data_IF_305766738000
#
_entry.id   IF_305766738000
#
_cell.length_a   1.000
_cell.length_b   1.000
_cell.length_c   1.000
_cell.angle_alpha   90.00
_cell.angle_beta   90.00
_cell.angle_gamma   90.00
#
_symmetry.space_group_name_H-M   'P 1'
#
loop_
_entity.id
_entity.type
_entity.pdbx_description
1 polymer ?
#
# COMPACT_ATOMS: atom_id res chain seq x y z
N UNK A 1 12.29 7.53 -11.24
CA UNK A 1 10.96 7.78 -10.86
C UNK A 1 10.75 9.30 -10.53
N UNK A 2 9.62 9.87 -11.36
CA UNK A 2 9.47 11.51 -11.28
C UNK A 2 9.02 11.65 -9.43
N UNK A 3 8.34 12.61 -9.39
CA UNK A 3 7.48 13.03 -7.83
C UNK A 3 6.31 12.60 -8.14
N UNK A 4 5.39 12.49 -9.43
CA UNK A 4 3.84 12.08 -9.29
C UNK A 4 4.31 10.09 -8.78
N UNK A 5 5.02 9.34 -9.58
CA UNK A 5 5.00 8.39 -9.27
C UNK A 5 6.11 8.13 -7.42
N UNK A 6 6.44 8.87 -7.29
CA UNK A 6 6.88 8.93 -5.99
C UNK A 6 5.55 9.04 -4.75
N UNK A 7 4.84 9.90 -5.25
CA UNK A 7 3.49 10.43 -4.69
C UNK A 7 2.92 9.46 -4.72
N UNK A 8 2.24 8.44 -5.67
CA UNK A 8 1.47 7.17 -6.33
C UNK A 8 2.01 6.18 -4.97
N UNK A 9 3.18 6.18 -5.24
CA UNK A 9 3.68 4.83 -4.31
C UNK A 9 3.63 5.14 -2.51
N UNK A 10 4.30 6.44 -1.94
CA UNK A 10 3.96 6.94 -0.73
C UNK A 10 2.29 6.73 -0.63
N UNK A 11 1.29 7.04 -1.34
CA UNK A 11 -0.07 6.69 -1.59
C UNK A 11 -0.25 5.02 -1.25
N UNK A 12 0.17 4.12 -0.98
CA UNK A 12 0.12 2.90 -1.64
C UNK A 12 0.41 2.22 -0.61
N UNK A 13 1.48 2.98 0.65
CA UNK A 13 1.97 2.36 1.35
C UNK A 13 1.17 2.95 2.77
N UNK A 14 1.24 4.10 2.35
CA UNK A 14 0.10 4.62 3.79
C UNK A 14 -1.50 3.94 3.35
N UNK A 15 -2.19 3.91 1.85
CA UNK A 15 -3.34 2.93 2.19
C UNK A 15 -3.23 1.68 2.66
N UNK A 16 -2.19 0.64 3.02
CA UNK A 16 -2.06 -0.26 3.46
C UNK A 16 -2.00 -0.19 4.64
N UNK A 17 -0.81 0.34 5.17
CA UNK A 17 -0.38 0.12 6.75
C UNK A 17 0.25 1.25 7.15
N UNK A 18 -0.58 2.33 7.21
CA UNK A 18 -0.21 3.99 7.26
C UNK A 18 -1.64 4.76 8.00
N UNK A 19 -1.16 5.64 8.28
CA UNK A 19 -1.72 6.48 9.16
C UNK A 19 -1.48 8.05 8.26
N UNK A 20 -2.85 8.96 8.32
CA UNK A 20 -2.75 10.42 8.62
C UNK A 20 -2.93 11.02 9.62
N UNK A 21 -2.83 11.43 10.55
CA UNK A 21 -3.13 12.26 11.68
C UNK A 21 -3.16 14.01 11.09
N UNK A 22 -3.84 14.80 12.19
CA UNK A 22 -4.27 15.96 11.91
C UNK A 22 -4.67 16.43 13.44
N UNK A 23 -4.41 17.54 13.83
CA UNK A 23 -4.00 18.05 14.93
C UNK A 23 -3.79 19.43 15.20
N UNK A 24 -5.01 19.91 15.82
CA UNK A 24 -5.03 21.43 15.67
C UNK A 24 -4.20 21.59 16.85
N UNK A 25 -3.27 22.87 16.87
CA UNK A 25 -2.82 23.26 18.53
C UNK A 25 -3.24 24.16 18.78
N UNK A 26 -3.77 24.53 20.00
CA UNK A 26 -4.45 25.49 20.32
C UNK A 26 -3.30 26.52 20.97
N UNK A 27 -3.78 27.57 20.59
CA UNK A 27 -2.62 28.63 21.92
C UNK A 27 -3.84 29.68 22.38
N UNK A 28 -3.52 29.39 23.91
CA UNK A 28 -4.52 29.94 24.40
C UNK A 28 -3.51 31.56 25.35
N UNK A 29 -4.31 32.71 24.19
CA UNK A 29 -4.19 34.11 24.80
C UNK A 29 -5.41 34.69 26.25
N UNK A 30 -4.99 34.72 27.42
CA UNK A 30 -6.18 35.10 28.36
C UNK A 30 -7.49 33.89 27.72
N UNK A 31 -8.51 34.42 28.02
CA UNK A 31 -9.64 34.18 28.07
C UNK A 31 -10.08 33.31 26.30
N UNK A 32 -9.30 33.52 25.89
CA UNK A 32 -9.49 33.26 24.16
C UNK A 32 -8.88 32.37 23.98
N UNK A 33 -9.28 30.81 22.74
CA UNK A 33 -8.79 30.19 22.48
C UNK A 33 -8.83 30.68 20.98
N UNK A 34 -7.70 30.39 20.31
CA UNK A 34 -7.09 30.27 18.40
C UNK A 34 -6.81 29.48 18.08
N UNK A 35 -7.21 28.61 16.99
CA UNK A 35 -6.32 27.33 16.29
C UNK A 35 -5.30 28.21 15.63
N UNK A 36 -4.16 28.24 16.15
CA UNK A 36 -2.88 28.78 14.99
C UNK A 36 -2.71 27.99 14.15
N UNK A 37 -2.31 26.56 14.57
CA UNK A 37 -1.53 25.87 13.42
C UNK A 37 -2.49 24.36 13.73
N UNK A 38 -2.37 24.07 12.32
CA UNK A 38 -3.06 22.48 11.88
C UNK A 38 -1.37 21.48 11.91
N UNK A 39 -1.55 20.60 12.51
CA UNK A 39 0.27 19.64 12.21
C UNK A 39 -0.85 18.48 11.13
N UNK A 40 0.01 18.06 10.15
CA UNK A 40 -0.11 16.75 9.75
C UNK A 40 1.24 16.00 9.95
N UNK A 41 0.60 14.51 10.71
CA UNK A 41 1.55 14.10 10.58
C UNK A 41 1.37 12.28 9.41
N UNK A 42 2.45 12.00 9.38
CA UNK A 42 1.85 10.47 8.26
C UNK A 42 2.95 9.97 8.83
N UNK A 43 2.19 8.53 9.33
CA UNK A 43 3.23 7.81 9.76
C UNK A 43 2.66 6.45 8.87
N UNK A 44 4.00 5.42 9.14
CA UNK A 44 3.49 3.89 8.03
C UNK A 44 4.88 3.45 8.67
N UNK A 45 3.77 2.12 9.01
CA UNK A 45 4.28 1.00 9.94
C UNK A 45 4.71 -0.34 9.19
N UNK A 46 6.38 -0.79 9.32
CA UNK A 46 6.15 -1.87 8.55
C UNK A 46 7.65 -2.51 9.25
N UNK A 47 7.56 -4.12 9.73
CA UNK A 47 8.37 -4.64 9.76
C UNK A 47 9.82 -4.96 9.01
N UNK A 48 9.46 -5.04 7.91
CA UNK A 48 10.82 -4.66 6.85
C UNK A 48 11.52 -3.83 6.79
N UNK A 49 12.72 -4.21 6.94
CA UNK A 49 13.63 -2.75 7.32
C UNK A 49 13.80 -2.17 4.96
N UNK A 50 13.41 -3.39 4.02
CA UNK A 50 13.62 -2.96 2.54
C UNK A 50 12.45 -2.21 2.32
N UNK A 51 11.32 -2.04 3.00
CA UNK A 51 10.58 -1.41 2.47
C UNK A 51 10.04 -0.28 3.30
N UNK A 52 10.81 -0.25 4.39
CA UNK A 52 10.74 0.88 4.81
C UNK A 52 11.58 1.96 4.56
N UNK A 53 12.91 1.48 3.85
CA UNK A 53 13.84 2.36 3.52
C UNK A 53 13.46 2.70 1.98
N UNK A 54 13.06 1.84 1.60
CA UNK A 54 11.97 2.31 0.23
C UNK A 54 11.26 3.17 -0.03
N UNK A 55 10.23 3.26 1.13
CA UNK A 55 8.88 4.62 1.33
C UNK A 55 9.73 5.78 1.92
N UNK A 56 11.25 5.75 2.65
CA UNK A 56 12.22 7.32 2.90
C UNK A 56 12.75 7.39 1.28
N UNK A 57 12.84 6.40 1.17
CA UNK A 57 13.71 6.81 -0.58
C UNK A 57 12.87 7.48 -1.24
N UNK A 58 11.36 7.14 -1.36
CA UNK A 58 10.02 7.83 -1.86
C UNK A 58 10.15 9.22 -1.59
N UNK A 59 9.60 9.13 -0.43
CA UNK A 59 9.55 10.56 0.62
C UNK A 59 10.63 11.49 0.08
N UNK A 60 11.74 10.92 1.02
CA UNK A 60 12.94 11.99 -0.35
C UNK A 60 12.95 12.27 -1.14
N UNK A 61 12.20 11.86 -2.46
CA UNK A 61 12.52 12.38 -3.84
C UNK A 61 11.20 12.89 -4.11
N UNK A 62 10.00 12.39 -3.61
CA UNK A 62 8.94 13.56 -3.62
C UNK A 62 8.74 14.68 -2.70
N UNK A 63 9.69 15.18 -1.64
CA UNK A 63 9.39 16.22 -1.18
C UNK A 63 11.13 16.27 -0.31
N UNK A 64 11.69 16.41 -1.21
CA UNK A 64 13.63 17.17 -0.82
C UNK A 64 13.91 17.96 0.10
N UNK A 65 12.66 18.70 0.17
CA UNK A 65 12.76 19.69 1.60
C UNK A 65 12.19 19.51 2.82
N UNK A 66 12.00 18.05 3.05
CA UNK A 66 11.26 17.62 4.18
C UNK A 66 12.64 16.93 5.28
N UNK A 67 12.47 18.31 6.26
CA UNK A 67 13.55 18.38 6.96
C UNK A 67 12.79 16.87 8.03
N UNK A 68 11.46 16.59 8.90
CA UNK A 68 11.30 15.68 9.87
C UNK A 68 10.82 14.77 8.82
N UNK A 69 12.27 13.49 8.84
CA UNK A 69 12.09 12.07 8.73
C UNK A 69 12.24 11.16 9.81
N UNK A 70 11.56 10.52 10.68
CA UNK A 70 11.92 9.81 11.97
C UNK A 70 11.34 8.44 11.71
N UNK A 71 12.65 7.68 11.75
CA UNK A 71 12.85 6.01 11.40
C UNK A 71 12.47 5.66 13.21
N UNK A 72 11.31 5.04 13.35
CA UNK A 72 11.58 4.64 15.07
C UNK A 72 11.74 2.91 15.23
N UNK A 73 13.08 2.46 14.93
CA UNK A 73 13.16 0.87 15.31
C UNK A 73 12.05 -0.02 16.40
N UNK A 74 12.45 0.52 16.72
CA UNK A 74 11.08 -0.35 17.98
C UNK A 74 9.82 0.01 18.11
N UNK A 75 9.36 0.48 16.67
CA UNK A 75 7.95 0.49 16.64
C UNK A 75 7.92 0.42 15.52
N UNK A 76 9.03 -0.12 14.37
CA UNK A 76 9.00 -0.35 13.17
C UNK A 76 8.19 0.72 12.24
N UNK A 77 8.25 2.01 12.60
CA UNK A 77 7.61 3.09 12.17
C UNK A 77 8.38 4.03 11.35
N UNK A 78 8.07 4.89 10.69
CA UNK A 78 8.47 6.05 10.49
C UNK A 78 7.50 7.24 10.36
N UNK A 79 7.83 8.24 10.91
CA UNK A 79 7.25 9.45 11.78
C UNK A 79 7.22 10.80 10.52
N UNK A 80 6.51 11.62 9.80
CA UNK A 80 7.32 12.18 8.98
C UNK A 80 5.84 13.60 9.72
N UNK A 81 6.39 15.00 9.34
CA UNK A 81 5.67 15.81 9.49
C UNK A 81 5.55 16.92 7.93
N UNK A 82 4.36 16.71 7.75
CA UNK A 82 4.15 17.76 6.18
C UNK A 82 2.74 17.75 5.99
N UNK A 83 2.17 18.92 6.15
CA UNK A 83 1.26 19.23 5.28
C UNK A 83 1.03 19.10 3.91
N UNK A 84 1.97 19.34 3.16
CA UNK A 84 2.15 19.66 1.88
C UNK A 84 2.15 17.97 1.42
N UNK A 85 2.76 16.76 2.22
CA UNK A 85 2.82 15.71 1.78
C UNK A 85 1.22 14.99 1.98
N UNK A 86 0.96 15.13 3.21
CA UNK A 86 -0.54 14.85 4.20
C UNK A 86 -1.47 15.43 2.69
N UNK A 87 -1.80 16.97 2.18
CA UNK A 87 -2.95 17.45 1.09
C UNK A 87 -2.31 16.23 -0.18
N UNK A 88 -0.89 16.62 -0.49
CA UNK A 88 -0.94 16.04 -1.70
C UNK A 88 -0.92 13.97 -1.88
N UNK A 89 -1.26 13.39 -0.58
CA UNK A 89 -1.79 12.02 -0.76
C UNK A 89 -3.13 12.22 -1.04
N UNK A 90 -4.00 12.84 0.13
CA UNK A 90 -5.54 13.20 0.11
C UNK A 90 -5.84 13.63 -1.15
N UNK A 91 -5.06 14.35 -2.40
CA UNK A 91 -5.71 15.12 -3.53
C UNK A 91 -5.86 13.38 -4.23
N UNK A 92 -4.88 12.50 -4.02
CA UNK A 92 -4.90 11.51 -5.06
C UNK A 92 -5.87 10.16 -4.63
N UNK A 93 -6.60 10.28 -3.14
CA UNK A 93 -7.76 9.48 -3.18
C UNK A 93 -7.74 9.46 -1.57
N UNK A 94 -8.81 8.69 -1.15
CA UNK A 94 -8.93 8.64 0.45
C UNK A 94 -8.13 7.51 0.74
N UNK A 95 -7.37 7.35 1.81
CA UNK A 95 -6.31 6.33 2.19
C UNK A 95 -7.12 5.71 4.23
N UNK A 96 -8.20 6.01 4.79
CA UNK A 96 -8.73 5.87 5.15
C UNK A 96 -9.00 3.92 5.39
N UNK A 97 -8.49 2.88 6.12
CA UNK A 97 -8.66 2.13 6.56
C UNK A 97 -9.61 1.28 5.85
N UNK A 98 -11.19 1.75 6.32
CA UNK A 98 -12.31 1.52 5.72
C UNK A 98 -12.73 1.79 4.29
N UNK A 99 -11.84 3.10 3.61
CA UNK A 99 -12.43 3.66 2.56
C UNK A 99 -11.24 4.12 1.70
N UNK A 100 -9.88 3.78 1.77
CA UNK A 100 -9.06 3.92 0.50
C UNK A 100 -9.31 3.84 -0.92
N UNK A 101 -8.72 4.75 -1.60
CA UNK A 101 -8.89 4.66 -2.94
C UNK A 101 -7.52 4.65 -3.59
N UNK A 102 -8.14 3.80 -5.05
CA UNK A 102 -6.75 4.30 -5.74
C UNK A 102 -6.61 5.06 -6.85
N UNK A 103 -5.31 5.75 -6.90
CA UNK A 103 -5.70 7.35 -7.51
C UNK A 103 -6.14 7.08 -8.78
N UNK A 104 -7.35 8.05 -9.18
CA UNK A 104 -7.45 8.52 -10.37
C UNK A 104 -6.38 9.02 -11.16
N UNK A 105 -7.02 8.68 -12.91
CA UNK A 105 -6.15 9.57 -13.69
C UNK A 105 -4.96 9.44 -13.86
N UNK A 106 -3.78 7.62 -13.38
CA UNK A 106 -3.08 7.42 -13.16
C UNK A 106 -2.33 6.59 -14.57
N UNK A 107 -1.60 6.13 -14.84
CA UNK A 107 -0.87 5.82 -15.98
C UNK A 107 -0.72 4.13 -15.87
N UNK A 108 -0.50 3.59 -16.82
CA UNK A 108 -0.08 1.78 -16.79
C UNK A 108 0.77 0.94 -16.04
N UNK A 109 2.34 2.36 -15.59
CA UNK A 109 2.90 2.33 -14.82
C UNK A 109 2.73 2.65 -13.26
N UNK A 110 2.17 3.58 -13.88
CA UNK A 110 1.55 3.89 -11.95
C UNK A 110 0.91 3.16 -11.45
N UNK A 111 -0.34 2.31 -12.23
CA UNK A 111 -0.78 1.24 -11.84
C UNK A 111 -0.17 0.34 -10.95
N UNK A 112 0.73 -0.36 -11.80
CA UNK A 112 2.24 -1.03 -11.17
C UNK A 112 2.65 -1.21 -9.99
N UNK A 113 2.52 0.22 -9.90
CA UNK A 113 3.95 1.01 -8.62
C UNK A 113 3.08 0.77 -7.16
N UNK A 114 1.46 1.60 -8.04
CA UNK A 114 0.56 1.34 -6.70
C UNK A 114 0.24 -0.20 -6.46
N UNK A 115 -0.18 -0.84 -6.95
CA UNK A 115 -0.60 -2.31 -6.97
C UNK A 115 1.02 -3.06 -6.17
N UNK A 116 2.13 -2.75 -7.04
CA UNK A 116 3.03 -3.54 -6.19
C UNK A 116 3.80 -3.14 -4.78
N UNK A 117 3.37 -1.72 -4.50
CA UNK A 117 3.37 -1.72 -3.00
C UNK A 117 2.66 -1.87 -2.49
N UNK A 118 1.24 -1.77 -2.76
CA UNK A 118 0.06 -2.19 -2.18
C UNK A 118 0.30 -3.63 -1.21
N UNK A 119 0.73 -4.55 -2.26
CA UNK A 119 0.85 -6.29 -2.14
C UNK A 119 1.95 -6.49 -1.68
N UNK A 120 2.99 -5.49 -1.26
CA UNK A 120 3.94 -5.80 -0.51
C UNK A 120 3.84 -5.58 0.86
N UNK A 121 2.81 -4.74 1.31
CA UNK A 121 1.95 -4.77 2.42
C UNK A 121 1.45 -5.31 2.68
N UNK A 122 -0.04 -5.53 2.29
CA UNK A 122 -1.35 -6.46 2.47
C UNK A 122 -1.24 -7.80 1.59
N UNK A 123 -0.12 -7.50 0.65
CA UNK A 123 -0.26 -9.43 0.03
C UNK A 123 0.36 -10.23 0.85
N UNK A 124 -0.57 -11.18 0.79
CA UNK A 124 -0.28 -12.98 0.92
C UNK A 124 0.00 -13.79 -0.20
N UNK A 125 0.99 -14.68 -0.01
CA UNK A 125 1.64 -15.25 -0.89
C UNK A 125 1.86 -16.67 -0.71
N UNK A 126 0.78 -17.41 -1.30
CA UNK A 126 0.57 -19.08 -0.70
C UNK A 126 1.32 -19.52 -2.04
N UNK A 127 2.47 -20.48 -1.56
CA UNK A 127 2.95 -21.41 -2.39
C UNK A 127 3.14 -22.87 -2.11
N UNK A 128 1.97 -23.44 -1.41
CA UNK A 128 1.84 -24.68 -0.86
C UNK A 128 1.32 -25.20 -2.28
N UNK A 129 1.39 -26.60 -2.05
CA UNK A 129 1.08 -27.52 -3.42
C UNK A 129 -0.18 -27.75 -4.38
N UNK A 130 -1.25 -27.53 -3.49
CA UNK A 130 -2.25 -27.06 -3.97
C UNK A 130 -3.30 -26.05 -4.22
N UNK A 131 -2.22 -25.27 -3.07
CA UNK A 131 -2.87 -23.90 -2.98
C UNK A 131 -2.04 -22.56 -3.26
N UNK A 132 -2.01 -22.64 -4.98
CA UNK A 132 -1.24 -21.38 -5.16
C UNK A 132 -1.69 -20.24 -5.30
N UNK A 133 -1.41 -19.16 -4.78
CA UNK A 133 -2.31 -18.01 -5.01
C UNK A 133 -1.30 -16.61 -4.24
N UNK A 134 -1.57 -15.36 -4.79
CA UNK A 134 -1.67 -13.85 -4.54
C UNK A 134 -3.16 -13.65 -3.87
N UNK A 135 -2.95 -13.49 -2.35
CA UNK A 135 -4.18 -12.63 -1.68
C UNK A 135 -4.06 -11.11 -1.16
N UNK A 136 -5.11 -10.47 -0.94
CA UNK A 136 -5.17 -9.26 -0.45
C UNK A 136 -6.37 -9.07 -0.14
N UNK A 137 -6.49 -9.02 1.26
CA UNK A 137 -7.22 -9.19 2.71
C UNK A 137 -7.68 -7.33 2.78
N UNK A 138 -9.26 -7.32 2.97
CA UNK A 138 -9.65 -5.63 3.09
C UNK A 138 -10.92 -5.90 3.86
N UNK A 139 -11.68 -5.50 4.69
CA UNK A 139 -12.44 -4.32 4.80
C UNK A 139 -13.32 -3.72 3.34
N UNK A 140 -12.57 -3.19 2.69
CA UNK A 140 -12.99 -2.19 1.90
C UNK A 140 -13.26 -2.81 0.60
N UNK A 141 -14.69 -3.53 0.48
CA UNK A 141 -14.98 -4.18 -0.73
C UNK A 141 -14.65 -3.28 -1.88
N UNK A 142 -14.68 -2.18 -2.06
CA UNK A 142 -14.66 -1.11 -3.18
C UNK A 142 -13.23 -1.38 -3.68
N UNK A 143 -12.62 -0.91 -2.58
CA UNK A 143 -10.79 -0.96 -3.05
C UNK A 143 -10.41 -1.75 -3.68
N UNK A 144 -11.06 -3.12 -3.17
CA UNK A 144 -10.95 -4.33 -3.94
C UNK A 144 -11.31 -4.65 -5.33
N UNK A 145 -12.55 -3.67 -5.54
CA UNK A 145 -13.00 -4.05 -7.22
C UNK A 145 -12.28 -3.09 -7.62
N UNK A 146 -11.35 -2.14 -7.30
CA UNK A 146 -10.98 -0.82 -7.99
C UNK A 146 -9.14 -1.56 -8.45
N UNK A 147 -9.13 -2.78 -7.54
CA UNK A 147 -7.76 -3.68 -7.82
C UNK A 147 -8.23 -4.54 -8.46
N UNK A 148 -9.38 -5.94 -8.48
CA UNK A 148 -9.50 -6.42 -9.56
C UNK A 148 -9.62 -5.20 -10.70
N UNK A 149 -10.43 -4.49 -10.93
CA UNK A 149 -10.47 -3.75 -12.69
C UNK A 149 -8.63 -3.56 -12.90
N UNK A 150 -7.78 -3.08 -12.42
CA UNK A 150 -6.46 -2.74 -12.51
C UNK A 150 -5.77 -4.48 -13.03
N UNK A 151 -6.04 -5.12 -12.31
CA UNK A 151 -5.96 -6.80 -12.60
C UNK A 151 -5.85 -7.11 -13.75
N UNK A 152 -7.15 -7.17 -13.77
CA UNK A 152 -8.27 -7.48 -15.80
C UNK A 152 -7.51 -6.26 -16.57
N UNK A 153 -7.00 -5.11 -16.47
CA UNK A 153 -6.28 -4.02 -17.52
C UNK A 153 -5.21 -4.68 -17.94
N UNK A 154 -4.27 -5.55 -16.77
CA UNK A 154 -3.11 -6.02 -17.04
C UNK A 154 -3.18 -7.62 -17.50
N UNK A 155 -4.81 -8.33 -17.84
CA UNK A 155 -5.07 -9.53 -18.32
C UNK A 155 -4.50 -10.23 -17.03
N UNK A 156 -4.76 -10.22 -16.02
CA UNK A 156 -4.50 -10.95 -14.90
C UNK A 156 -5.67 -11.17 -14.18
N UNK A 157 -6.48 -12.55 -14.47
CA UNK A 157 -7.67 -12.87 -13.66
C UNK A 157 -7.85 -12.80 -12.16
N UNK A 158 -8.56 -12.60 -11.84
CA UNK A 158 -8.85 -12.79 -10.22
C UNK A 158 -10.55 -12.99 -9.46
N UNK A 159 -10.24 -12.95 -8.60
CA UNK A 159 -11.94 -13.38 -7.82
C UNK A 159 -12.06 -12.48 -6.60
N UNK A 160 -13.29 -12.03 -5.91
CA UNK A 160 -13.02 -11.45 -4.73
C UNK A 160 -13.98 -12.59 -3.96
N UNK A 161 -13.80 -12.53 -2.99
CA UNK A 161 -14.33 -13.70 -1.75
C UNK A 161 -14.68 -13.35 -0.86
N UNK A 162 -16.30 -13.20 -0.14
CA UNK A 162 -16.37 -12.36 1.51
C UNK A 162 -16.22 -13.82 2.25
N UNK A 163 -15.51 -12.98 3.57
CA UNK A 163 -14.76 -13.89 4.53
C UNK A 163 -15.35 -13.75 5.69
N UNK A 164 -16.69 -13.98 5.96
CA UNK A 164 -17.63 -14.18 7.39
C UNK A 164 -15.96 -14.45 8.59
N UNK A 165 -16.32 -13.66 9.82
CA UNK A 165 -15.67 -13.59 11.15
C UNK A 165 -16.72 -13.84 11.69
N UNK A 166 -16.79 -13.88 13.53
CA UNK A 166 -17.68 -13.77 14.11
C UNK A 166 -18.75 -12.80 14.32
N UNK A 167 -17.88 -11.39 14.02
CA UNK A 167 -18.70 -10.49 14.63
C UNK A 167 -18.36 -9.39 13.11
N UNK A 168 -17.37 -9.74 12.19
CA UNK A 168 -17.10 -8.99 11.20
C UNK A 168 -16.81 -9.57 9.99
N UNK A 169 -17.51 -8.66 8.69
CA UNK A 169 -16.75 -9.11 7.30
C UNK A 169 -15.62 -8.28 6.61
N UNK A 170 -14.82 -9.20 6.45
CA UNK A 170 -13.76 -9.30 5.23
C UNK A 170 -14.20 -9.74 3.60
N UNK A 171 -13.03 -9.23 3.19
CA UNK A 171 -12.97 -9.76 1.82
C UNK A 171 -11.88 -9.86 1.11
N UNK A 172 -11.43 -10.92 0.38
CA UNK A 172 -10.51 -11.86 -0.11
C UNK A 172 -10.26 -11.37 -1.39
N UNK A 173 -9.33 -10.79 -2.46
CA UNK A 173 -8.79 -10.68 -4.02
C UNK A 173 -7.65 -11.62 -3.92
N UNK A 174 -8.44 -13.10 -4.66
CA UNK A 174 -7.46 -13.74 -5.41
C UNK A 174 -6.71 -13.96 -6.49
N UNK A 175 -5.60 -13.98 -7.05
CA UNK A 175 -4.98 -14.11 -7.88
C UNK A 175 -4.33 -15.61 -7.98
N UNK A 176 -4.97 -16.74 -8.90
CA UNK A 176 -4.44 -17.80 -9.06
C UNK A 176 -4.27 -18.11 -10.57
N UNK A 177 -3.57 -19.79 -10.91
CA UNK A 177 -3.11 -20.08 -11.74
C UNK A 177 -2.04 -19.50 -12.36
N UNK A 178 -1.14 -20.65 -12.84
CA UNK A 178 -0.11 -20.14 -13.00
C UNK A 178 0.38 -18.92 -14.12
N UNK A 179 -0.15 -18.96 -14.86
CA UNK A 179 -0.24 -17.89 -16.22
C UNK A 179 -0.45 -16.38 -15.42
N UNK A 180 -1.45 -16.56 -14.38
CA UNK A 180 -1.66 -15.20 -13.88
C UNK A 180 -0.68 -14.75 -12.66
N UNK A 181 0.12 -15.68 -12.36
CA UNK A 181 1.02 -15.43 -11.14
C UNK A 181 2.29 -15.09 -11.76
N UNK A 182 2.74 -15.87 -13.32
CA UNK A 182 4.11 -15.44 -14.17
C UNK A 182 3.60 -13.79 -14.34
N UNK A 183 2.12 -13.63 -14.91
CA UNK A 183 2.53 -12.45 -15.74
C UNK A 183 2.25 -11.04 -14.14
N UNK A 184 1.88 -11.77 -13.41
CA UNK A 184 1.95 -10.68 -11.82
C UNK A 184 3.48 -10.23 -11.34
N UNK A 185 3.78 -11.70 -11.57
CA UNK A 185 5.73 -11.50 -11.03
C UNK A 185 6.44 -10.72 -12.28
N UNK A 186 6.08 -10.96 -13.48
CA UNK A 186 6.63 -9.97 -14.85
C UNK A 186 6.33 -8.42 -15.19
N UNK A 187 4.96 -8.22 -14.83
CA UNK A 187 4.46 -6.61 -14.62
C UNK A 187 4.84 -5.85 -13.14
N UNK A 188 4.62 -6.43 -12.27
CA UNK A 188 4.40 -6.36 -10.84
C UNK A 188 5.80 -6.67 -10.19
N UNK A 189 6.89 -5.69 -9.70
CA UNK A 189 8.22 -6.01 -8.97
C UNK A 189 7.50 -5.64 -7.66
N UNK A 190 7.51 -6.55 -7.09
CA UNK A 190 7.32 -7.27 -5.88
C UNK A 190 8.89 -7.00 -4.82
N UNK A 191 9.05 -5.79 -3.81
CA UNK A 191 10.35 -5.42 -3.21
C UNK A 191 10.16 -6.52 -1.59
N UNK A 192 9.08 -6.61 -1.74
CA UNK A 192 9.23 -7.24 -0.04
C UNK A 192 9.87 -8.59 -0.38
N UNK A 193 11.42 -9.11 0.34
CA UNK A 193 12.17 -10.08 -0.48
C UNK A 193 11.75 -11.81 0.37
N UNK A 194 11.38 -12.08 1.05
CA UNK A 194 10.21 -13.23 1.24
C UNK A 194 9.06 -13.09 0.57
N UNK A 195 8.24 -12.31 -0.03
CA UNK A 195 6.96 -12.64 -0.84
C UNK A 195 7.57 -12.68 -2.21
N UNK A 196 8.85 -11.93 -2.56
CA UNK A 196 9.19 -12.37 -3.83
C UNK A 196 9.65 -13.79 -4.05
N UNK A 197 10.62 -14.22 -2.82
CA UNK A 197 11.10 -15.79 -3.22
C UNK A 197 9.96 -16.33 -3.24
N UNK A 198 8.69 -16.36 -2.41
CA UNK A 198 8.24 -17.27 -2.48
C UNK A 198 6.64 -17.34 -3.49
N UNK A 199 6.69 -16.20 -4.39
CA UNK A 199 6.18 -15.77 -5.49
C UNK A 199 6.98 -16.67 -6.96
N UNK A 200 7.88 -16.78 -6.92
CA UNK A 200 9.21 -17.41 -7.63
C UNK A 200 9.01 -19.08 -7.59
N UNK A 201 9.34 -19.07 -5.91
CA UNK A 201 8.56 -20.94 -5.21
C UNK A 201 7.02 -21.24 -5.94
N UNK A 202 6.36 -20.39 -5.44
CA UNK A 202 5.02 -20.52 -6.60
C UNK A 202 4.95 -21.19 -7.82
N UNK A 203 5.76 -20.39 -8.83
CA UNK A 203 5.56 -20.40 -9.85
C UNK A 203 6.11 -21.92 -10.66
N UNK A 204 7.62 -21.82 -9.80
CA UNK A 204 8.63 -22.67 -10.01
C UNK A 204 7.97 -24.12 -9.95
N UNK A 205 7.61 -24.42 -8.86
CA UNK A 205 6.27 -25.62 -8.31
C UNK A 205 5.46 -26.47 -9.06
N UNK A 206 5.00 -25.48 -10.07
CA UNK A 206 4.06 -26.03 -11.39
C UNK A 206 4.77 -26.58 -12.07
N UNK A 207 5.75 -26.63 -12.00
CA UNK A 207 6.91 -27.66 -13.22
C UNK A 207 7.21 -28.78 -12.62
N UNK A 208 7.05 -29.48 -10.95
CA UNK A 208 7.78 -30.76 -10.52
C UNK A 208 6.23 -31.54 -10.59
N UNK A 209 5.09 -31.08 -11.19
CA UNK A 209 4.03 -31.85 -11.18
C UNK A 209 3.68 -32.73 -12.43
N UNK A 210 4.46 -32.41 -13.42
CA UNK A 210 4.49 -33.23 -14.41
C UNK A 210 5.66 -34.66 -14.08
#
# INVERSE_FOLDING_TARGET
>A
MNKKDCLIKIHAYIASDGLIGFWNCKETRGNSFRVRKRFSRVRFYNQNEELINDYINAVKKACPHLTYVRYIKRRSEVDLRSQILAKGLLNLGDISTRNWELPQNINKRQKRIWLGTFVDCDGTIQNRKYDRFIAIDSINLRGLKEISKVLENFNITNKIYTIKYKDNISYRLKIFRKENLIRFNKLIDLKHPIKKKKLVEAIRSYKQNV
#
